data_IF_385200133538
#
_entry.id   IF_385200133538
#
_cell.length_a   1.000
_cell.length_b   1.000
_cell.length_c   1.000
_cell.angle_alpha   90.00
_cell.angle_beta   90.00
_cell.angle_gamma   90.00
#
_symmetry.space_group_name_H-M   'P 1'
#
loop_
_entity.id
_entity.type
_entity.pdbx_description
1 polymer ?
#
# COMPACT_ATOMS: atom_id res chain seq x y z
N UNK A 1 -14.15 12.93 1.78
CA UNK A 1 -12.63 12.36 2.66
C UNK A 1 -13.77 11.27 3.39
N UNK A 2 -13.65 9.71 3.82
CA UNK A 2 -13.86 8.94 4.24
C UNK A 2 -13.54 8.76 5.71
N UNK A 3 -12.23 8.99 5.54
CA UNK A 3 -11.40 9.19 6.69
C UNK A 3 -11.73 10.39 7.64
N UNK A 4 -11.93 11.73 7.21
CA UNK A 4 -12.58 12.37 7.87
C UNK A 4 -13.93 12.88 8.59
N UNK A 5 -14.53 11.45 7.49
CA UNK A 5 -15.85 11.36 8.51
C UNK A 5 -15.91 10.11 9.55
N UNK A 6 -14.62 9.40 9.38
CA UNK A 6 -14.79 7.77 10.57
C UNK A 6 -15.07 6.76 9.57
N UNK A 7 -15.56 7.06 8.56
CA UNK A 7 -16.05 5.62 7.32
C UNK A 7 -14.79 4.46 7.40
N UNK A 8 -14.83 3.85 7.06
CA UNK A 8 -13.81 2.49 6.92
C UNK A 8 -14.31 2.46 5.23
N UNK A 9 -12.73 2.08 4.65
CA UNK A 9 -12.75 1.69 3.09
C UNK A 9 -12.41 0.42 3.10
N UNK A 10 -12.70 -0.11 2.28
CA UNK A 10 -12.36 -1.85 2.14
C UNK A 10 -11.54 -1.95 0.59
N UNK A 11 -10.67 -1.97 -0.15
CA UNK A 11 -9.86 -2.42 -0.73
C UNK A 11 -9.54 -3.84 -1.61
N UNK A 12 -9.91 -3.88 -2.73
CA UNK A 12 -9.76 -5.93 -3.21
C UNK A 12 -9.36 -5.60 -4.13
N UNK A 13 -9.05 -7.15 -4.41
CA UNK A 13 -8.96 -7.48 -6.13
C UNK A 13 -9.25 -9.34 -6.14
N UNK A 14 -9.38 -9.91 -6.90
CA UNK A 14 -9.17 -11.05 -7.10
C UNK A 14 -8.52 -11.99 -5.88
N UNK A 15 -7.69 -12.09 -5.32
CA UNK A 15 -6.92 -12.90 -4.23
C UNK A 15 -6.46 -11.91 -2.94
N UNK A 16 -6.53 -10.63 -3.48
CA UNK A 16 -6.70 -9.57 -2.33
C UNK A 16 -5.43 -9.46 -1.89
N UNK A 17 -4.18 -10.13 -2.78
CA UNK A 17 -2.71 -10.27 -2.32
C UNK A 17 -2.02 -9.14 -3.10
N UNK A 18 -1.83 -9.10 -4.15
CA UNK A 18 -0.81 -8.37 -5.33
C UNK A 18 -1.19 -6.99 -5.30
N UNK A 19 -2.39 -6.44 -6.15
CA UNK A 19 -3.18 -5.43 -6.20
C UNK A 19 -3.48 -4.60 -5.25
N UNK A 20 -3.94 -5.31 -4.41
CA UNK A 20 -4.63 -4.76 -2.99
C UNK A 20 -3.65 -4.57 -2.00
N UNK A 21 -2.62 -5.27 -1.84
CA UNK A 21 -1.33 -4.60 -1.02
C UNK A 21 -0.56 -3.51 -1.52
N UNK A 22 -0.30 -3.55 -2.94
CA UNK A 22 0.08 -2.43 -3.30
C UNK A 22 -0.64 -0.83 -3.54
N UNK A 23 -1.70 -1.05 -3.53
CA UNK A 23 -2.65 0.39 -2.92
C UNK A 23 -2.84 0.11 -1.78
N UNK A 24 -2.73 -0.48 -0.76
CA UNK A 24 -2.45 -0.44 0.76
C UNK A 24 -1.35 0.19 1.07
N UNK A 25 0.10 0.06 0.41
CA UNK A 25 0.95 0.83 0.49
C UNK A 25 1.23 1.47 0.00
N UNK A 26 0.80 1.96 -0.87
CA UNK A 26 0.64 3.66 -1.76
C UNK A 26 0.12 4.43 -0.71
N UNK A 27 -0.91 3.88 -0.12
CA UNK A 27 -1.49 4.60 0.48
C UNK A 27 -1.06 4.85 1.85
N UNK A 28 -0.25 3.64 2.82
CA UNK A 28 0.34 4.15 4.12
C UNK A 28 1.76 4.84 3.99
N UNK A 29 2.54 4.99 2.38
CA UNK A 29 3.16 5.98 1.87
C UNK A 29 2.88 7.02 2.14
N UNK A 30 1.90 8.02 1.64
CA UNK A 30 1.10 9.02 1.40
C UNK A 30 0.68 9.23 3.01
N UNK A 31 0.04 8.41 3.89
CA UNK A 31 -0.85 9.12 5.10
C UNK A 31 -0.23 8.99 6.70
N UNK A 32 1.17 8.12 6.26
CA UNK A 32 2.50 8.25 7.28
C UNK A 32 3.25 8.60 7.24
N UNK A 33 3.69 9.45 5.90
CA UNK A 33 4.95 9.61 5.04
C UNK A 33 6.28 9.04 5.13
N UNK A 34 6.43 7.55 5.32
CA UNK A 34 7.29 6.46 5.30
C UNK A 34 7.59 5.96 3.75
N UNK A 35 8.90 5.71 4.03
CA UNK A 35 9.28 5.37 2.81
C UNK A 35 8.74 4.14 2.11
N UNK A 36 8.71 3.83 0.47
CA UNK A 36 8.00 2.77 -0.19
C UNK A 36 8.40 1.75 0.17
N UNK A 37 9.88 1.26 0.91
CA UNK A 37 10.21 0.38 1.33
C UNK A 37 9.59 -0.56 2.64
N UNK A 38 9.15 1.02 3.66
CA UNK A 38 8.52 0.64 4.88
C UNK A 38 7.33 0.32 4.73
N UNK A 39 6.23 0.99 3.50
CA UNK A 39 5.31 0.46 3.51
C UNK A 39 4.91 -1.05 3.10
N UNK A 40 5.77 -0.79 2.46
CA UNK A 40 6.10 -2.82 1.87
C UNK A 40 5.90 -4.05 2.47
N UNK A 41 7.12 -2.98 3.60
CA UNK A 41 7.68 -4.39 4.82
C UNK A 41 5.85 -4.26 5.93
N UNK A 42 5.97 -3.37 6.13
CA UNK A 42 4.24 -3.21 6.98
C UNK A 42 3.07 -3.99 6.45
N UNK A 43 3.16 -3.33 5.51
CA UNK A 43 1.43 -4.65 4.88
C UNK A 43 2.08 -5.98 4.93
N UNK A 44 3.57 -6.45 4.27
CA UNK A 44 3.88 -7.83 4.55
C UNK A 44 3.95 -8.21 5.77
N UNK A 45 4.11 -7.73 6.84
CA UNK A 45 3.68 -7.82 8.15
C UNK A 45 2.44 -8.26 8.66
N UNK A 46 1.55 -7.03 8.19
CA UNK A 46 0.15 -7.10 8.88
C UNK A 46 -0.48 -8.34 8.11
N UNK A 47 0.30 -9.03 6.70
CA UNK A 47 -0.56 -9.53 5.86
C UNK A 47 0.70 -10.45 4.94
N UNK A 48 1.23 -11.29 5.27
CA UNK A 48 2.03 -12.20 4.81
C UNK A 48 1.91 -12.52 3.17
N UNK A 49 2.09 -12.26 2.30
CA UNK A 49 2.04 -12.92 0.62
C UNK A 49 1.83 -11.71 -0.03
N UNK A 50 1.30 -9.83 0.36
CA UNK A 50 1.16 -9.01 -0.15
C UNK A 50 2.07 -8.36 -1.07
N UNK A 51 1.85 -8.20 -1.85
CA UNK A 51 2.60 -7.21 -3.02
C UNK A 51 3.50 -8.20 -3.72
N UNK A 52 3.27 -9.10 -4.96
CA UNK A 52 3.72 -10.67 -4.96
C UNK A 52 4.37 -10.50 -6.32
N UNK A 53 4.52 -9.05 -6.83
CA UNK A 53 5.87 -9.15 -8.05
C UNK A 53 6.95 -8.02 -7.95
N UNK A 54 8.16 -7.94 -8.26
CA UNK A 54 8.91 -6.77 -8.27
C UNK A 54 8.66 -5.43 -8.63
N UNK A 55 7.44 -5.85 -9.90
CA UNK A 55 6.75 -4.49 -10.09
C UNK A 55 5.38 -3.91 -9.75
N UNK A 56 5.15 -4.48 -8.66
CA UNK A 56 4.33 -4.38 -7.58
C UNK A 56 4.84 -3.13 -6.69
N UNK A 57 5.97 -3.79 -6.00
CA UNK A 57 7.26 -3.29 -5.52
C UNK A 57 7.72 -1.91 -5.81
N UNK A 58 8.26 -2.30 -6.92
CA UNK A 58 8.58 -0.77 -7.78
C UNK A 58 7.46 0.60 -8.16
N UNK A 59 6.76 -0.40 -8.29
CA UNK A 59 5.22 0.91 -8.62
C UNK A 59 4.75 2.05 -6.82
N UNK A 60 5.09 0.73 -5.85
CA UNK A 60 5.20 1.63 -4.14
C UNK A 60 6.24 2.63 -3.94
N UNK A 61 7.83 1.88 -4.82
CA UNK A 61 8.66 3.07 -4.56
C UNK A 61 8.32 4.15 -5.22
N UNK A 62 8.51 4.14 -6.58
CA UNK A 62 8.07 5.19 -7.38
C UNK A 62 6.80 6.53 -6.99
N UNK A 63 6.12 5.52 -6.93
CA UNK A 63 4.85 6.51 -6.07
C UNK A 63 5.35 7.47 -4.78
N UNK A 64 6.00 6.71 -3.79
CA UNK A 64 7.02 7.72 -2.93
C UNK A 64 7.87 8.80 -3.51
N UNK A 65 8.51 8.49 -4.46
CA UNK A 65 9.43 9.43 -4.77
C UNK A 65 8.25 10.72 -5.81
N UNK A 66 6.87 9.94 -6.47
CA UNK A 66 6.12 11.10 -7.06
C UNK A 66 5.17 12.03 -5.64
N UNK A 67 5.49 11.62 -4.19
CA UNK A 67 4.73 12.29 -3.42
C UNK A 67 4.91 12.69 -2.22
N UNK A 68 6.62 13.15 -2.38
CA UNK A 68 7.70 14.10 -1.40
C UNK A 68 7.34 15.46 -2.15
#
# INVERSE_FOLDING_TARGET
DAKAKGEAVGVHCLHGFGRTGTMLACYLVRDKKITGVDAINEIRRIRKGSIETTEQEKSVIQFHHHTK
#
